data_IF_404610664412
#
_entry.id   IF_404610664412
#
_cell.length_a   1.000
_cell.length_b   1.000
_cell.length_c   1.000
_cell.angle_alpha   90.00
_cell.angle_beta   90.00
_cell.angle_gamma   90.00
#
_symmetry.space_group_name_H-M   'P 1'
#
loop_
_entity.id
_entity.type
_entity.pdbx_description
1 polymer ?
#
# COMPACT_ATOMS: atom_id res chain seq x y z
N UNK A 1 57.68 -1.38 -49.79
CA UNK A 1 58.07 -1.51 -48.64
C UNK A 1 57.08 -1.09 -47.52
N UNK A 2 56.88 0.99 -47.76
CA UNK A 2 56.29 1.62 -46.79
C UNK A 2 54.85 1.11 -46.64
N UNK A 3 53.68 0.96 -47.57
CA UNK A 3 52.03 0.61 -47.65
C UNK A 3 51.97 -0.35 -46.71
N UNK A 4 53.06 -1.33 -47.22
CA UNK A 4 52.78 -2.79 -46.16
C UNK A 4 52.91 -2.82 -44.54
N UNK A 5 54.23 -1.65 -44.28
CA UNK A 5 54.49 -1.57 -43.15
C UNK A 5 53.17 -0.89 -42.45
N UNK A 6 52.61 0.25 -42.68
CA UNK A 6 51.55 0.89 -42.74
C UNK A 6 50.18 0.53 -42.40
N UNK A 7 49.88 -0.48 -43.32
CA UNK A 7 48.53 -1.23 -43.27
C UNK A 7 48.59 -2.80 -42.39
N UNK A 8 49.67 -2.96 -42.05
CA UNK A 8 50.32 -3.97 -40.94
C UNK A 8 50.18 -3.46 -39.18
N UNK A 9 50.70 -2.20 -39.22
CA UNK A 9 50.42 -1.25 -38.11
C UNK A 9 49.23 -1.01 -37.82
N UNK A 10 48.39 -0.41 -38.34
CA UNK A 10 46.64 -0.05 -38.61
C UNK A 10 46.08 -1.46 -38.17
N UNK A 11 46.07 -2.71 -38.60
CA UNK A 11 45.90 -4.18 -38.37
C UNK A 11 45.76 -4.11 -36.76
N UNK A 12 47.20 -4.27 -36.26
CA UNK A 12 47.50 -4.23 -34.86
C UNK A 12 47.02 -3.21 -33.84
N UNK A 13 46.91 -2.10 -34.34
CA UNK A 13 46.14 -0.90 -33.71
C UNK A 13 44.88 -1.45 -33.75
N UNK A 14 44.66 -2.22 -34.21
CA UNK A 14 42.68 -2.57 -34.18
C UNK A 14 42.66 -3.98 -33.28
N UNK A 15 43.71 -4.34 -33.38
CA UNK A 15 43.72 -6.00 -32.61
C UNK A 15 44.14 -5.66 -31.11
N UNK A 16 44.41 -4.79 -30.75
CA UNK A 16 44.24 -4.16 -29.31
C UNK A 16 43.19 -3.26 -28.85
N UNK A 17 42.26 -3.24 -29.44
CA UNK A 17 40.93 -2.64 -29.30
C UNK A 17 40.86 -3.64 -27.77
N UNK A 18 40.81 -3.04 -26.67
CA UNK A 18 40.21 -3.54 -25.28
C UNK A 18 38.59 -4.49 -25.61
N UNK A 19 38.74 -5.49 -25.85
CA UNK A 19 37.22 -6.10 -25.60
C UNK A 19 36.50 -5.48 -24.44
N UNK A 20 35.77 -4.36 -24.84
CA UNK A 20 34.68 -4.08 -23.82
C UNK A 20 33.58 -5.21 -23.52
N UNK A 21 34.42 -5.72 -22.09
CA UNK A 21 33.51 -6.85 -21.46
C UNK A 21 32.33 -5.87 -20.95
N UNK A 22 31.26 -6.22 -21.92
CA UNK A 22 29.74 -5.63 -21.05
C UNK A 22 29.21 -6.55 -19.77
N UNK A 23 29.34 -5.22 -18.74
CA UNK A 23 29.12 -5.31 -17.24
C UNK A 23 28.02 -6.09 -17.36
N UNK A 24 28.21 -7.18 -16.22
CA UNK A 24 27.11 -8.16 -16.25
C UNK A 24 26.13 -6.92 -15.18
N UNK A 25 24.81 -7.61 -15.80
CA UNK A 25 23.49 -6.91 -15.27
C UNK A 25 23.76 -6.83 -13.98
N UNK A 26 23.25 -5.79 -13.25
CA UNK A 26 23.14 -5.55 -11.69
C UNK A 26 22.65 -6.59 -11.11
N UNK A 27 21.58 -6.60 -11.55
CA UNK A 27 20.39 -7.80 -10.70
C UNK A 27 20.79 -9.32 -10.76
N UNK A 28 21.68 -9.51 -12.26
CA UNK A 28 22.10 -10.76 -12.25
C UNK A 28 22.69 -11.35 -11.03
N UNK A 29 21.75 -12.42 -10.35
CA UNK A 29 21.92 -13.70 -9.24
C UNK A 29 21.81 -12.88 -8.36
N UNK A 30 20.73 -12.11 -8.01
CA UNK A 30 20.69 -11.02 -7.13
C UNK A 30 19.08 -11.57 -6.82
N UNK A 31 18.54 -11.20 -5.54
CA UNK A 31 17.23 -11.49 -5.01
C UNK A 31 17.11 -9.66 -4.95
N UNK A 32 15.95 -9.77 -5.64
CA UNK A 32 14.64 -8.61 -4.57
C UNK A 32 14.18 -8.72 -3.92
N UNK A 33 13.63 -8.20 -2.38
CA UNK A 33 12.83 -8.28 -1.72
C UNK A 33 11.92 -7.15 -1.74
N UNK A 34 10.44 -7.24 -1.66
CA UNK A 34 9.62 -6.48 -1.12
C UNK A 34 9.08 -6.37 0.08
N UNK A 35 9.42 -5.90 0.60
CA UNK A 35 8.31 -5.45 2.32
C UNK A 35 7.28 -4.71 2.18
N UNK A 36 6.08 -5.89 3.21
CA UNK A 36 4.65 -5.31 3.02
C UNK A 36 4.73 -4.77 4.47
N UNK A 37 4.27 -3.89 4.74
CA UNK A 37 3.49 -3.18 5.81
C UNK A 37 2.38 -4.01 6.74
N UNK A 38 1.82 -5.07 6.01
CA UNK A 38 0.40 -5.77 6.55
C UNK A 38 1.24 -6.96 6.23
N UNK A 39 0.03 -8.08 7.20
CA UNK A 39 0.33 -9.40 6.85
C UNK A 39 -0.37 -9.87 5.94
N UNK A 40 -0.09 -11.36 5.55
CA UNK A 40 -0.19 -11.87 3.95
C UNK A 40 -1.64 -11.98 3.78
N UNK A 41 -2.09 -12.01 2.89
CA UNK A 41 -3.37 -11.86 1.96
C UNK A 41 -3.98 -10.73 2.12
N UNK A 42 -3.40 -9.70 2.98
CA UNK A 42 -4.16 -8.42 2.79
C UNK A 42 -3.51 -7.69 1.14
N UNK A 43 -4.60 -6.08 1.13
CA UNK A 43 -4.11 -6.24 -0.69
C UNK A 43 -3.04 -5.34 -0.19
N UNK A 44 -2.13 -4.61 0.25
CA UNK A 44 -0.65 -4.45 -0.27
C UNK A 44 -0.04 -5.60 -0.66
N UNK A 45 -0.14 -6.90 0.13
CA UNK A 45 0.35 -8.39 0.18
C UNK A 45 -0.03 -9.32 -1.46
N UNK A 46 -1.27 -8.62 -1.71
CA UNK A 46 -1.61 -9.29 -3.28
C UNK A 46 -1.10 -8.09 -3.97
N UNK A 47 -1.04 -7.17 -3.93
CA UNK A 47 -0.23 -6.34 -4.75
C UNK A 47 1.18 -6.31 -5.20
N UNK A 48 1.72 -6.32 -4.17
CA UNK A 48 3.24 -6.96 -4.13
C UNK A 48 3.64 -8.09 -5.11
N UNK A 49 2.54 -8.96 -4.31
CA UNK A 49 3.06 -10.34 -4.99
C UNK A 49 2.67 -10.36 -6.17
N UNK A 50 1.56 -10.05 -6.53
CA UNK A 50 1.15 -9.60 -8.13
C UNK A 50 2.23 -8.77 -8.60
N UNK A 51 3.28 -8.04 -8.32
CA UNK A 51 4.35 -7.62 -9.20
C UNK A 51 5.57 -8.31 -8.57
N UNK A 52 5.81 -8.78 -7.94
CA UNK A 52 6.85 -10.23 -7.68
C UNK A 52 6.93 -11.24 -8.62
N UNK A 53 5.56 -11.44 -9.07
CA UNK A 53 4.98 -12.69 -10.52
C UNK A 53 5.85 -12.27 -11.49
N UNK A 54 6.04 -10.31 -12.32
CA UNK A 54 6.14 -10.23 -13.26
C UNK A 54 7.14 -9.16 -13.23
N UNK A 55 7.64 -8.32 -12.27
CA UNK A 55 8.95 -7.38 -12.18
C UNK A 55 9.78 -8.41 -12.78
N UNK A 56 10.60 -9.14 -12.53
CA UNK A 56 11.96 -9.66 -12.71
C UNK A 56 12.17 -9.88 -14.00
N UNK A 57 11.23 -10.17 -14.94
CA UNK A 57 11.34 -10.31 -16.40
C UNK A 57 11.81 -8.77 -17.09
N UNK A 58 11.59 -7.69 -16.41
CA UNK A 58 11.29 -5.97 -16.83
C UNK A 58 12.84 -5.76 -15.90
N UNK A 59 13.38 -6.34 -15.50
CA UNK A 59 14.48 -5.97 -15.05
C UNK A 59 16.34 -6.98 -15.43
N UNK A 60 16.97 -6.19 -16.06
CA UNK A 60 18.27 -6.71 -16.45
C UNK A 60 19.34 -7.74 -15.45
N UNK A 61 18.83 -8.98 -15.81
CA UNK A 61 19.48 -9.74 -15.17
C UNK A 61 18.47 -10.69 -14.60
N UNK A 62 17.22 -10.49 -14.79
CA UNK A 62 15.86 -11.23 -14.42
C UNK A 62 16.53 -11.90 -12.76
N UNK A 63 16.32 -10.82 -11.84
CA UNK A 63 16.40 -11.47 -10.59
C UNK A 63 15.33 -12.25 -10.25
N UNK A 64 15.13 -13.05 -9.22
CA UNK A 64 14.32 -13.88 -7.91
C UNK A 64 13.92 -12.32 -7.62
N UNK A 65 12.57 -12.69 -7.23
CA UNK A 65 11.72 -11.03 -6.36
C UNK A 65 10.94 -12.33 -5.38
N UNK A 66 10.78 -11.61 -4.05
CA UNK A 66 10.56 -12.29 -3.18
C UNK A 66 9.70 -11.29 -1.79
N UNK A 67 8.43 -11.97 -1.19
CA UNK A 67 7.66 -10.83 -0.93
C UNK A 67 8.08 -11.16 0.77
N UNK A 68 7.83 -10.05 1.67
CA UNK A 68 8.04 -10.55 3.14
C UNK A 68 7.34 -9.64 3.66
N UNK A 69 6.26 -10.24 4.21
CA UNK A 69 5.61 -9.51 5.45
C UNK A 69 6.25 -8.58 6.54
N UNK A 70 5.66 -7.40 7.10
CA UNK A 70 6.35 -6.86 8.11
C UNK A 70 5.23 -6.35 8.76
N UNK A 71 4.10 -6.70 9.53
CA UNK A 71 2.90 -5.60 9.78
C UNK A 71 3.41 -4.91 10.90
N UNK A 72 2.63 -4.10 11.43
CA UNK A 72 2.78 -3.20 12.82
C UNK A 72 2.42 -1.67 12.79
N UNK A 73 1.31 -1.42 13.43
CA UNK A 73 1.75 0.42 13.74
C UNK A 73 1.37 0.94 12.58
N UNK A 74 0.41 0.20 11.76
CA UNK A 74 -0.12 0.66 10.73
C UNK A 74 0.80 1.26 9.64
N UNK A 75 1.89 0.11 9.03
CA UNK A 75 3.11 0.20 8.34
C UNK A 75 4.36 0.69 8.63
N UNK A 76 3.79 1.29 10.27
CA UNK A 76 5.01 1.90 10.08
C UNK A 76 6.65 1.44 10.61
N UNK A 77 6.62 0.60 10.77
CA UNK A 77 7.33 -1.07 11.36
C UNK A 77 7.75 -0.69 10.04
N UNK A 78 7.54 -1.24 9.30
CA UNK A 78 8.27 -1.82 7.51
C UNK A 78 8.61 -0.41 7.17
N UNK A 79 8.18 0.66 7.37
CA UNK A 79 8.43 2.13 6.73
C UNK A 79 9.86 2.63 7.63
N UNK A 80 10.02 2.89 8.83
CA UNK A 80 11.35 2.56 9.37
C UNK A 80 12.24 1.32 9.23
N UNK A 81 11.85 0.41 8.89
CA UNK A 81 13.15 -0.49 8.32
C UNK A 81 13.18 -0.53 7.47
N UNK A 82 12.46 0.09 6.24
CA UNK A 82 13.00 -0.04 4.90
C UNK A 82 14.01 1.82 4.58
N UNK A 83 13.82 2.63 5.66
CA UNK A 83 14.60 3.78 5.84
C UNK A 83 15.40 3.50 6.45
N UNK A 84 15.86 3.11 7.87
CA UNK A 84 16.66 3.38 8.60
C UNK A 84 17.75 1.72 8.46
N UNK A 85 17.40 0.68 8.06
CA UNK A 85 17.97 -0.74 7.73
C UNK A 85 18.10 -1.14 6.95
N UNK A 86 17.28 -1.11 5.87
CA UNK A 86 17.61 -1.72 4.90
C UNK A 86 18.56 -1.08 4.10
N UNK A 87 19.70 -1.60 3.45
CA UNK A 87 20.68 -1.46 2.90
C UNK A 87 19.90 -0.42 1.10
N UNK A 88 20.73 1.05 0.86
CA UNK A 88 19.92 1.79 -0.39
C UNK A 88 20.72 1.22 -1.48
N UNK A 89 20.80 0.02 -2.14
CA UNK A 89 21.38 -0.61 -2.34
C UNK A 89 20.47 -0.93 -4.29
N UNK A 90 19.09 -1.15 -3.69
CA UNK A 90 18.65 -1.66 -4.96
C UNK A 90 17.69 -2.63 -4.90
N UNK A 91 17.67 -3.65 -3.85
CA UNK A 91 17.68 -5.08 -3.57
C UNK A 91 16.03 -4.83 -2.69
N UNK A 92 15.95 -3.86 -2.01
CA UNK A 92 14.92 -3.80 -1.41
C UNK A 92 13.42 -2.82 -1.25
N UNK A 93 12.53 -2.83 -1.96
CA UNK A 93 11.44 -2.50 -1.97
C UNK A 93 10.66 -2.34 -1.05
N UNK A 94 9.98 -1.22 -0.67
CA UNK A 94 8.57 -0.74 0.13
C UNK A 94 7.23 -1.09 -0.37
N UNK A 95 6.06 -1.58 0.15
CA UNK A 95 4.67 -1.83 0.02
C UNK A 95 4.57 -1.33 1.19
N UNK A 96 4.48 0.07 1.47
CA UNK A 96 3.66 0.98 2.95
C UNK A 96 2.36 1.87 2.48
N UNK A 97 1.92 2.15 3.39
CA UNK A 97 0.86 3.08 3.36
C UNK A 97 1.25 4.71 3.16
N UNK A 98 0.27 5.30 2.17
CA UNK A 98 1.07 7.12 1.73
C UNK A 98 0.15 7.33 3.57
N UNK A 99 -0.89 6.91 3.99
CA UNK A 99 -0.89 7.88 4.99
C UNK A 99 -0.02 8.41 6.40
N UNK A 100 1.38 7.32 6.44
CA UNK A 100 2.15 7.58 6.95
C UNK A 100 3.01 8.97 6.81
N UNK A 101 3.07 9.67 5.73
CA UNK A 101 3.36 10.65 5.93
C UNK A 101 2.73 12.07 6.40
N UNK A 102 0.82 11.57 7.15
CA UNK A 102 0.21 12.51 8.22
C UNK A 102 0.91 12.38 9.14
N UNK A 103 1.62 11.08 9.94
CA UNK A 103 2.41 10.45 10.77
C UNK A 103 3.59 11.15 10.88
N UNK A 104 4.02 11.75 10.07
CA UNK A 104 5.48 12.78 9.70
C UNK A 104 5.24 14.17 10.18
N UNK A 105 4.07 14.29 9.63
CA UNK A 105 3.44 16.03 9.56
C UNK A 105 3.16 16.40 10.75
N UNK A 106 2.72 15.29 11.72
CA UNK A 106 1.84 15.91 13.00
C UNK A 106 3.37 15.46 13.92
N UNK A 107 4.40 15.14 13.76
CA UNK A 107 5.50 15.11 14.83
C UNK A 107 5.96 13.44 15.31
N UNK A 108 4.86 12.28 14.85
CA UNK A 108 5.17 11.28 15.89
C UNK A 108 6.07 10.51 16.25
N UNK A 109 6.61 10.63 17.51
CA UNK A 109 7.63 10.11 17.72
C UNK A 109 8.16 9.13 17.26
N UNK A 110 7.52 7.89 16.37
CA UNK A 110 7.65 6.87 16.22
C UNK A 110 8.18 7.03 14.70
N UNK A 111 7.69 7.97 14.18
CA UNK A 111 8.45 7.83 12.92
C UNK A 111 10.05 8.32 13.18
N UNK A 112 10.66 7.39 12.42
CA UNK A 112 12.74 7.22 11.95
C UNK A 112 12.52 7.69 10.17
N UNK A 113 11.92 8.12 9.62
CA UNK A 113 11.97 7.86 8.25
C UNK A 113 11.98 9.49 8.52
N UNK A 114 11.91 10.32 6.72
CA UNK A 114 11.84 11.46 6.61
C UNK A 114 11.27 11.34 4.73
N UNK A 115 9.49 11.09 4.56
CA UNK A 115 9.37 11.12 3.47
C UNK A 115 9.32 11.27 2.32
N UNK A 116 10.02 12.53 1.91
CA UNK A 116 10.43 13.08 0.23
C UNK A 116 11.85 12.02 0.55
N UNK A 117 12.48 11.65 1.21
CA UNK A 117 13.60 10.84 0.74
C UNK A 117 14.14 9.64 0.54
N UNK A 118 12.56 8.87 0.74
CA UNK A 118 12.64 7.94 -0.07
C UNK A 118 12.56 8.08 -1.66
N UNK A 119 13.48 6.88 -2.17
CA UNK A 119 13.19 6.82 -4.02
C UNK A 119 11.72 6.09 -4.03
N UNK A 120 10.84 7.09 -4.35
CA UNK A 120 9.42 6.69 -5.12
C UNK A 120 9.74 5.74 -6.83
N UNK A 121 9.42 4.50 -6.81
CA UNK A 121 9.44 4.04 -8.23
C UNK A 121 7.90 3.98 -8.46
N UNK A 122 6.34 4.34 -7.95
CA UNK A 122 5.51 3.98 -8.67
C UNK A 122 4.69 3.82 -7.92
N UNK A 123 3.02 3.98 -8.25
CA UNK A 123 1.84 3.69 -7.30
C UNK A 123 1.14 2.54 -8.13
N UNK A 124 0.81 1.32 -7.20
CA UNK A 124 -0.04 0.24 -7.91
C UNK A 124 -1.43 1.27 -8.46
N UNK A 125 -1.71 1.65 -7.78
CA UNK A 125 -3.39 2.11 -8.41
C UNK A 125 -3.35 3.75 -7.10
N UNK A 126 -4.73 4.23 -8.08
CA UNK A 126 -5.02 5.57 -7.21
C UNK A 126 -6.57 5.67 -7.09
N UNK A 127 -6.98 4.68 -5.75
CA UNK A 127 -8.01 4.56 -4.96
C UNK A 127 -9.01 5.29 -3.92
N UNK A 128 -10.32 6.02 -4.42
CA UNK A 128 -10.63 6.65 -3.24
C UNK A 128 -11.03 6.04 -1.95
N UNK A 129 -11.62 6.12 -0.89
CA UNK A 129 -11.59 5.60 0.21
C UNK A 129 -13.44 5.23 -0.07
N UNK A 130 -14.06 3.78 1.00
CA UNK A 130 -15.39 4.36 1.49
C UNK A 130 -15.17 3.45 2.39
N UNK A 131 -16.23 4.27 3.54
CA UNK A 131 -16.59 4.08 4.50
C UNK A 131 -17.68 2.83 4.86
N UNK A 132 -17.52 1.73 5.10
CA UNK A 132 -19.02 0.86 4.99
C UNK A 132 -19.33 0.32 6.52
N UNK A 133 -20.35 0.40 6.71
CA UNK A 133 -21.27 -0.43 8.37
C UNK A 133 -21.54 -1.58 8.25
N UNK A 134 -21.71 -2.48 8.93
CA UNK A 134 -22.79 -3.76 9.21
C UNK A 134 -23.94 -3.06 8.95
N UNK A 135 -25.07 -4.03 8.10
CA UNK A 135 -26.62 -2.96 7.43
C UNK A 135 -27.08 -3.88 9.05
N UNK A 136 -27.08 -4.19 9.81
CA UNK A 136 -27.55 -4.94 10.70
C UNK A 136 -27.10 -3.92 12.17
N UNK A 137 -26.38 -2.96 11.79
CA UNK A 137 -26.44 -1.80 13.05
C UNK A 137 -27.42 -0.69 12.95
N UNK A 138 -27.52 -0.04 13.92
CA UNK A 138 -28.49 0.98 13.70
C UNK A 138 -27.87 2.33 12.67
N UNK A 139 -26.71 2.36 12.61
CA UNK A 139 -26.37 3.09 11.93
C UNK A 139 -26.76 3.11 10.42
N UNK A 140 -27.53 3.49 10.13
CA UNK A 140 -27.55 3.60 8.49
C UNK A 140 -27.46 4.99 7.40
N UNK A 141 -26.54 6.21 8.37
CA UNK A 141 -26.11 7.44 7.27
C UNK A 141 -25.57 7.65 8.59
N UNK A 142 -24.68 8.83 7.78
CA UNK A 142 -23.80 9.82 9.07
C UNK A 142 -24.51 10.84 9.85
N UNK A 143 -25.50 10.70 9.81
CA UNK A 143 -26.65 11.89 10.74
C UNK A 143 -27.04 10.75 11.83
N UNK A 144 -26.75 9.97 11.59
CA UNK A 144 -27.04 8.63 12.88
C UNK A 144 -25.77 8.49 13.70
N UNK A 145 -24.59 8.03 12.92
CA UNK A 145 -23.66 8.05 13.68
C UNK A 145 -23.40 9.45 14.65
N UNK A 146 -23.75 10.78 14.28
CA UNK A 146 -23.59 12.02 14.72
C UNK A 146 -24.67 12.06 15.60
N UNK A 147 -25.48 11.59 15.66
CA UNK A 147 -26.59 11.56 16.06
C UNK A 147 -26.10 10.34 18.11
N UNK A 148 -25.54 10.07 17.63
CA UNK A 148 -25.31 8.30 18.12
C UNK A 148 -24.98 8.86 19.98
N UNK A 149 -25.64 8.31 21.08
CA UNK A 149 -25.27 8.35 22.19
C UNK A 149 -23.67 7.39 22.45
N UNK A 150 -23.61 6.47 21.87
CA UNK A 150 -22.49 5.22 21.78
C UNK A 150 -22.04 5.29 20.45
N UNK A 151 -20.72 5.93 19.79
CA UNK A 151 -20.36 5.91 18.87
C UNK A 151 -19.81 4.54 18.42
N UNK A 152 -20.58 4.14 17.03
CA UNK A 152 -19.86 3.20 16.32
C UNK A 152 -18.42 2.52 16.60
N UNK A 153 -17.89 1.23 16.76
CA UNK A 153 -16.76 0.65 16.51
C UNK A 153 -15.93 0.46 15.12
N UNK A 154 -14.90 1.22 14.91
CA UNK A 154 -14.06 1.13 13.45
C UNK A 154 -12.76 0.70 13.66
N UNK A 155 -12.55 -0.17 12.92
CA UNK A 155 -11.47 -1.25 12.94
C UNK A 155 -10.18 -0.93 11.94
N UNK A 156 -8.65 -0.75 12.63
CA UNK A 156 -7.79 0.13 11.58
C UNK A 156 -6.66 -0.65 12.13
N UNK A 157 -5.59 -0.76 11.16
CA UNK A 157 -4.57 -1.37 11.48
C UNK A 157 -3.70 -0.04 12.05
N UNK A 158 -3.97 1.24 12.18
CA UNK A 158 -3.07 1.79 12.96
C UNK A 158 -3.39 3.62 12.55
N UNK A 159 -3.09 4.64 13.06
CA UNK A 159 -3.53 5.60 13.33
C UNK A 159 -3.01 6.58 11.39
N UNK A 160 -1.47 6.03 11.46
CA UNK A 160 -0.96 6.44 9.53
C UNK A 160 -2.25 5.73 8.33
N UNK A 161 -3.36 4.84 8.65
CA UNK A 161 -4.29 4.05 8.27
C UNK A 161 -5.21 5.18 7.62
N UNK A 162 -5.93 5.04 6.68
CA UNK A 162 -7.08 5.28 5.96
C UNK A 162 -8.56 5.15 7.07
N UNK A 163 -8.49 3.45 7.33
CA UNK A 163 -8.78 3.16 8.33
C UNK A 163 -9.23 3.97 9.80
N UNK A 164 -8.22 5.09 10.20
CA UNK A 164 -8.18 6.09 11.10
C UNK A 164 -8.49 7.48 10.80
N UNK A 165 -8.04 7.50 9.30
CA UNK A 165 -7.94 9.11 9.14
C UNK A 165 -9.50 9.24 8.51
N UNK A 166 -9.96 8.60 7.69
CA UNK A 166 -11.42 9.07 7.27
C UNK A 166 -12.55 8.55 8.30
N UNK A 167 -12.82 8.05 9.84
CA UNK A 167 -13.38 8.20 11.14
C UNK A 167 -13.02 9.25 11.26
N UNK A 168 -11.62 9.94 11.48
CA UNK A 168 -11.27 11.45 12.19
C UNK A 168 -11.70 12.38 11.21
N UNK A 169 -11.54 12.46 10.03
CA UNK A 169 -12.14 13.72 8.78
C UNK A 169 -13.30 14.22 9.26
N UNK A 170 -14.11 12.66 9.79
CA UNK A 170 -15.81 12.80 9.51
C UNK A 170 -16.09 13.53 11.20
N UNK A 171 -15.02 13.14 12.03
CA UNK A 171 -15.21 13.75 13.39
C UNK A 171 -15.23 15.44 13.54
N UNK A 172 -13.79 15.75 13.06
CA UNK A 172 -13.63 17.42 12.61
C UNK A 172 -14.57 17.71 11.97
N UNK A 173 -15.03 17.12 10.66
CA UNK A 173 -15.60 18.40 9.46
C UNK A 173 -17.49 18.03 9.73
N UNK A 174 -18.43 17.01 10.22
CA UNK A 174 -19.12 16.65 10.32
C UNK A 174 -19.85 16.33 11.86
N UNK A 175 -19.09 16.37 12.93
CA UNK A 175 -19.04 15.89 14.45
C UNK A 175 -19.62 14.17 14.48
N UNK A 176 -19.39 13.61 13.41
CA UNK A 176 -19.68 12.03 12.90
C UNK A 176 -18.24 11.46 14.18
N UNK A 177 -19.00 11.05 15.37
CA UNK A 177 -17.37 10.34 15.85
C UNK A 177 -17.68 9.14 15.94
N UNK A 178 -16.73 7.91 16.03
CA UNK A 178 -16.31 6.96 16.12
C UNK A 178 -15.39 6.31 17.28
N UNK A 179 -15.53 5.14 17.87
CA UNK A 179 -14.71 4.70 18.42
C UNK A 179 -13.89 3.74 17.62
N UNK A 180 -12.39 3.95 17.13
CA UNK A 180 -11.52 3.61 15.94
C UNK A 180 -11.03 2.66 17.37
N UNK A 181 -10.81 1.22 16.81
CA UNK A 181 -9.72 0.23 17.25
C UNK A 181 -8.89 0.10 15.95
N UNK A 182 -7.20 0.05 16.82
CA UNK A 182 -6.02 -0.59 16.30
C UNK A 182 -5.34 -1.18 16.74
N UNK A 183 -4.49 -1.60 15.88
CA UNK A 183 -3.56 -2.86 16.13
C UNK A 183 -4.05 -4.00 15.35
N UNK A 184 -4.70 -4.29 14.45
CA UNK A 184 -4.82 -5.29 13.29
C UNK A 184 -3.55 -5.18 12.96
N UNK A 185 -3.23 -6.30 12.54
CA UNK A 185 -2.27 -6.63 11.40
C UNK A 185 -2.13 -6.41 10.00
N UNK A 186 -3.83 -6.33 9.74
CA UNK A 186 -3.97 -6.25 8.35
C UNK A 186 -5.97 -6.32 8.05
N UNK A 187 -6.32 -5.77 6.94
CA UNK A 187 -7.38 -5.31 6.33
C UNK A 187 -8.56 -7.33 6.83
N UNK A 188 -7.85 -8.26 6.85
CA UNK A 188 -8.68 -9.33 6.59
C UNK A 188 -8.86 -9.79 8.22
N UNK A 189 -8.03 -9.61 9.36
CA UNK A 189 -8.49 -9.34 10.57
C UNK A 189 -9.11 -8.27 11.21
N UNK A 190 -9.30 -7.29 10.28
CA UNK A 190 -10.22 -6.43 10.53
C UNK A 190 -11.65 -7.17 9.94
N UNK A 191 -11.55 -7.20 8.93
CA UNK A 191 -13.36 -8.07 8.09
C UNK A 191 -13.76 -9.33 8.76
N UNK A 192 -12.39 -10.22 9.87
CA UNK A 192 -13.47 -10.93 10.69
C UNK A 192 -13.76 -10.50 11.75
N UNK A 193 -13.35 -9.47 12.72
CA UNK A 193 -14.28 -8.59 13.56
C UNK A 193 -15.27 -8.27 12.83
N UNK A 194 -15.13 -8.04 11.68
CA UNK A 194 -16.55 -7.24 11.71
C UNK A 194 -17.56 -8.36 11.05
N UNK A 195 -16.99 -9.54 10.96
CA UNK A 195 -18.10 -10.44 10.70
C UNK A 195 -18.62 -11.27 12.01
N UNK A 196 -18.03 -11.20 12.88
CA UNK A 196 -18.00 -11.85 14.61
C UNK A 196 -19.13 -10.81 15.11
N UNK A 197 -19.02 -9.19 14.17
CA UNK A 197 -19.72 -8.11 15.05
C UNK A 197 -18.84 -7.52 15.97
N UNK A 198 -17.81 -7.66 16.39
CA UNK A 198 -16.73 -7.33 17.24
C UNK A 198 -16.96 -5.80 17.31
N UNK A 199 -16.37 -5.02 15.93
CA UNK A 199 -16.87 -4.16 15.36
C UNK A 199 -17.71 -4.31 14.17
N UNK A 200 -18.32 -2.58 13.96
CA UNK A 200 -19.38 -2.56 13.18
C UNK A 200 -18.82 -2.08 12.05
N UNK A 201 -17.52 -1.39 11.61
CA UNK A 201 -17.33 -0.46 10.38
C UNK A 201 -15.99 -0.30 10.74
N UNK A 202 -15.33 -0.45 8.84
CA UNK A 202 -14.04 0.06 8.33
C UNK A 202 -14.04 1.15 6.90
N UNK A 203 -13.13 1.57 6.91
CA UNK A 203 -12.47 2.44 5.77
C UNK A 203 -11.37 2.00 5.40
N UNK A 204 -11.40 1.55 3.66
CA UNK A 204 -10.86 1.24 3.19
C UNK A 204 -11.07 1.15 1.58
N UNK A 205 -10.34 1.09 0.84
CA UNK A 205 -10.06 1.49 -0.50
C UNK A 205 -11.59 1.04 -1.23
N UNK A 206 -11.41 1.57 -2.18
CA UNK A 206 -12.62 1.22 -2.87
C UNK A 206 -12.62 0.19 -3.95
N UNK A 207 -11.35 0.04 -4.25
CA UNK A 207 -10.88 -1.47 -5.26
C UNK A 207 -11.25 -2.41 -4.68
N UNK A 208 -10.26 -2.35 -2.77
CA UNK A 208 -10.37 -3.51 -2.30
C UNK A 208 -12.00 -3.67 -1.93
N UNK A 209 -12.97 -3.00 -1.55
CA UNK A 209 -14.64 -3.48 -1.59
C UNK A 209 -14.82 -3.87 -2.60
N UNK A 210 -14.89 -3.11 -4.11
CA UNK A 210 -15.04 -4.19 -5.05
C UNK A 210 -14.82 -5.44 -5.76
N UNK A 211 -13.26 -5.28 -5.50
CA UNK A 211 -13.00 -6.42 -6.55
C UNK A 211 -12.38 -7.56 -5.39
N UNK A 212 -12.67 -7.53 -4.28
CA UNK A 212 -12.00 -9.21 -3.11
C UNK A 212 -13.49 -9.39 -2.52
N UNK A 213 -12.88 -10.76 -2.28
CA UNK A 213 -13.71 -11.34 -0.84
C UNK A 213 -13.17 -10.68 0.68
N UNK A 214 -14.26 -10.65 1.82
CA UNK A 214 -15.82 -10.57 1.58
C UNK A 214 -16.33 -9.71 1.20
N UNK A 215 -15.99 -8.45 0.77
CA UNK A 215 -16.99 -7.43 0.65
C UNK A 215 -18.17 -8.01 -1.11
N UNK A 216 -17.28 -8.73 -1.87
CA UNK A 216 -18.42 -8.94 -2.95
C UNK A 216 -19.88 -9.71 -2.36
N UNK A 217 -19.16 -10.70 -1.39
CA UNK A 217 -20.25 -11.71 -1.08
C UNK A 217 -21.41 -10.42 -0.35
N UNK A 218 -20.72 -9.67 0.36
CA UNK A 218 -21.40 -8.83 1.40
C UNK A 218 -21.92 -8.21 1.18
N UNK A 219 -21.62 -7.69 -0.37
CA UNK A 219 -22.66 -6.45 -1.46
C UNK A 219 -23.74 -7.00 -1.42
N UNK A 220 -23.03 -8.25 -1.87
CA UNK A 220 -24.77 -8.77 -2.43
C UNK A 220 -25.76 -9.83 -1.55
N UNK A 221 -25.15 -10.04 -0.54
CA UNK A 221 -26.56 -10.27 0.50
C UNK A 221 -26.90 -9.44 1.64
N UNK A 222 -26.00 -8.10 1.18
CA UNK A 222 -26.84 -6.65 1.89
C UNK A 222 -25.67 -6.95 3.21
N UNK A 223 -25.20 -7.65 4.07
CA UNK A 223 -24.43 -7.79 4.84
C UNK A 223 -23.88 -6.06 5.39
N UNK A 224 -23.18 -5.90 4.24
CA UNK A 224 -22.31 -3.88 3.89
C UNK A 224 -23.74 -3.29 4.09
N UNK A 225 -23.25 -1.80 4.23
CA UNK A 225 -23.79 -0.46 3.89
C UNK A 225 -22.92 0.80 3.59
N UNK A 226 -22.52 1.36 2.57
CA UNK A 226 -21.67 2.40 2.32
C UNK A 226 -21.99 3.55 3.08
N UNK A 227 -21.98 4.29 4.25
CA UNK A 227 -22.07 5.23 4.52
C UNK A 227 -21.38 6.67 3.87
N UNK A 228 -19.91 6.56 3.25
CA UNK A 228 -19.33 7.28 2.72
C UNK A 228 -18.57 7.17 1.75
N UNK A 229 -18.35 7.77 0.76
CA UNK A 229 -16.82 7.74 -0.20
C UNK A 229 -16.61 8.86 -0.20
N UNK A 230 -14.85 8.74 -0.16
CA UNK A 230 -14.00 9.71 -0.10
C UNK A 230 -13.42 9.73 -1.98
N UNK A 231 -12.97 11.27 -2.40
CA UNK A 231 -12.58 11.44 -3.60
C UNK A 231 -12.75 12.57 -4.43
N UNK A 232 -12.46 13.14 -5.72
CA UNK A 232 -12.68 14.01 -6.21
C UNK A 232 -14.26 13.96 -7.18
N UNK A 233 -14.05 13.08 -7.30
CA UNK A 233 -15.01 12.30 -7.97
C UNK A 233 -16.38 11.22 -7.69
N UNK A 234 -17.35 11.48 -7.58
CA UNK A 234 -18.45 10.66 -7.26
C UNK A 234 -18.14 9.17 -8.46
N UNK A 235 -17.95 7.91 -7.64
CA UNK A 235 -18.43 6.66 -7.65
C UNK A 235 -19.09 6.12 -8.27
N UNK A 236 -19.24 5.85 -9.88
CA UNK A 236 -20.60 5.22 -10.54
C UNK A 236 -21.56 4.55 -9.72
N UNK A 237 -20.41 3.46 -8.96
CA UNK A 237 -21.38 2.48 -7.87
C UNK A 237 -21.79 3.10 -7.01
N UNK A 238 -21.26 3.63 -6.64
CA UNK A 238 -21.49 4.83 -5.26
C UNK A 238 -22.52 5.73 -5.68
N UNK A 239 -23.35 6.07 -6.81
CA UNK A 239 -23.74 7.10 -7.16
C UNK A 239 -24.36 7.75 -6.34
N UNK A 240 -25.05 6.98 -5.03
CA UNK A 240 -26.38 7.51 -4.34
C UNK A 240 -25.64 7.59 -2.75
N UNK A 241 -24.02 7.36 -2.46
CA UNK A 241 -23.58 7.27 -1.32
C UNK A 241 -22.88 8.94 -0.89
N UNK A 242 -22.97 9.51 -0.30
CA UNK A 242 -22.54 10.73 0.39
C UNK A 242 -20.92 10.86 -0.22
N UNK A 243 -20.37 12.31 -0.59
CA UNK A 243 -18.97 12.16 -1.04
C UNK A 243 -18.46 13.48 0.19
N UNK A 244 -16.98 13.01 0.56
CA UNK A 244 -16.05 13.47 1.35
C UNK A 244 -14.75 13.95 0.63
#
# INVERSE_FOLDING_TARGET
MTKAIVCAMLLLFFAALPTGHAQAPYYQGKTVTIIVGTGAGDLYDLYARAIALFMGKYLPGNPGIIVQNMPGAGHMIAANYIYTVAKPDGLTLGAINAGLYFEQLVGRAEVKFDWPKYTWVGNATKSPQVLYMRADSPFKTIDDVRSAKEPPKCGTTGTGNMGYLVPKLLEETVGAKFNVISGYQGGNEIDLAVERGEIQCRSLSTEAYFSREPFHTWRKNGFSRELVQGGRIRIENLAKVPTI
#
